data_IF_634111931552
#
_entry.id   IF_634111931552
#
_cell.length_a   1.000
_cell.length_b   1.000
_cell.length_c   1.000
_cell.angle_alpha   90.00
_cell.angle_beta   90.00
_cell.angle_gamma   90.00
#
_symmetry.space_group_name_H-M   'P 1'
#
loop_
_entity.id
_entity.type
_entity.pdbx_description
1 polymer ?
#
# COMPACT_ATOMS: atom_id res chain seq x y z
N UNK A 1 -11.14 13.69 25.51
CA UNK A 1 -10.42 13.48 24.65
C UNK A 1 -9.75 12.05 24.50
N UNK A 2 -8.99 11.16 25.85
CA UNK A 2 -8.15 9.91 25.40
C UNK A 2 -8.41 8.68 24.52
N UNK A 3 -10.51 9.01 25.16
CA UNK A 3 -10.54 7.48 24.06
C UNK A 3 -11.10 8.30 22.31
N UNK A 4 -11.02 9.57 22.21
CA UNK A 4 -10.95 9.38 20.72
C UNK A 4 -9.90 9.59 20.14
N UNK A 5 -8.65 9.86 20.88
CA UNK A 5 -6.86 10.25 20.39
C UNK A 5 -6.68 8.57 20.33
N UNK A 6 -6.83 7.82 21.48
CA UNK A 6 -6.56 6.13 21.16
C UNK A 6 -7.57 5.68 19.78
N UNK A 7 -8.79 5.93 19.51
CA UNK A 7 -9.02 5.65 18.29
C UNK A 7 -8.69 5.80 17.04
N UNK A 8 -8.40 7.14 17.09
CA UNK A 8 -7.57 7.66 16.01
C UNK A 8 -6.14 7.10 15.63
N UNK A 9 -5.65 6.56 16.55
CA UNK A 9 -4.31 5.90 16.41
C UNK A 9 -4.65 4.58 15.87
N UNK A 10 -5.62 3.37 16.80
CA UNK A 10 -5.98 2.38 16.22
C UNK A 10 -6.82 2.58 14.62
N UNK A 11 -7.28 3.61 13.88
CA UNK A 11 -7.61 3.43 12.73
C UNK A 11 -6.59 3.32 11.88
N UNK A 12 -5.26 4.50 12.50
CA UNK A 12 -4.19 4.44 11.36
C UNK A 12 -3.60 2.79 11.54
N UNK A 13 -3.56 2.18 12.74
CA UNK A 13 -2.98 1.27 12.78
C UNK A 13 -3.66 0.49 12.38
N UNK A 14 -4.81 0.18 12.19
CA UNK A 14 -5.72 -1.11 11.01
C UNK A 14 -5.17 -0.97 9.70
N UNK A 15 -4.90 0.26 9.39
CA UNK A 15 -4.98 0.52 7.51
C UNK A 15 -3.02 0.66 7.35
N UNK A 16 -2.34 0.77 8.13
CA UNK A 16 -0.90 0.70 8.07
C UNK A 16 -0.54 -1.16 8.21
N UNK A 17 -1.11 -1.73 9.56
CA UNK A 17 -0.62 -3.06 9.71
C UNK A 17 -1.31 -4.09 9.16
N UNK A 18 -2.16 -3.54 8.13
CA UNK A 18 -3.06 -4.46 7.29
C UNK A 18 -1.61 -4.70 5.91
N UNK A 19 -0.82 -4.25 5.95
CA UNK A 19 0.29 -4.59 5.24
C UNK A 19 0.35 -5.24 3.57
N UNK A 20 -0.91 -4.07 3.53
CA UNK A 20 -1.36 -4.12 1.73
C UNK A 20 -0.26 -3.97 0.64
N UNK A 21 1.03 -3.13 0.94
CA UNK A 21 1.73 -2.96 0.04
C UNK A 21 2.75 -3.68 0.24
N UNK A 22 2.80 -4.37 1.46
CA UNK A 22 4.03 -5.87 1.11
C UNK A 22 3.99 -7.33 0.63
N UNK A 23 2.29 -7.06 0.71
CA UNK A 23 1.56 -8.24 -0.07
C UNK A 23 1.12 -8.20 -1.44
N UNK A 24 1.29 -6.95 -1.87
CA UNK A 24 1.09 -6.13 -3.32
C UNK A 24 2.51 -6.88 -4.10
N UNK A 25 3.39 -5.81 -3.00
CA UNK A 25 4.87 -6.30 -3.75
C UNK A 25 5.09 -7.81 -3.53
N UNK A 26 5.16 -8.78 -2.66
CA UNK A 26 5.48 -10.26 -3.20
C UNK A 26 4.84 -10.59 -4.00
N UNK A 27 3.12 -10.15 -4.17
CA UNK A 27 2.45 -10.93 -5.47
C UNK A 27 3.17 -10.44 -6.64
N UNK A 28 3.97 -9.07 -7.01
CA UNK A 28 4.30 -8.70 -7.99
C UNK A 28 6.09 -9.59 -8.17
N UNK A 29 6.53 -9.71 -7.01
CA UNK A 29 8.03 -10.58 -7.22
C UNK A 29 7.18 -11.55 -7.56
N UNK A 30 6.53 -12.44 -7.38
CA UNK A 30 6.05 -14.28 -7.65
C UNK A 30 6.04 -14.27 -9.51
N UNK A 31 4.91 -13.00 -9.92
CA UNK A 31 4.75 -12.96 -11.22
C UNK A 31 6.15 -12.72 -11.73
N UNK A 32 7.00 -11.82 -11.04
CA UNK A 32 7.93 -11.52 -12.11
C UNK A 32 8.86 -12.84 -12.10
N UNK A 33 8.81 -13.50 -10.96
CA UNK A 33 9.73 -15.20 -11.01
C UNK A 33 9.46 -15.83 -11.98
N UNK A 34 7.77 -16.27 -11.98
CA UNK A 34 6.85 -16.72 -13.43
C UNK A 34 7.55 -16.72 -14.45
N UNK A 35 7.28 -15.04 -14.75
CA UNK A 35 7.73 -14.60 -15.72
C UNK A 35 9.05 -14.96 -16.92
N UNK A 36 10.09 -14.55 -15.28
CA UNK A 36 11.90 -14.98 -16.05
C UNK A 36 11.79 -16.78 -16.02
N UNK A 37 11.09 -17.80 -15.03
CA UNK A 37 11.00 -19.13 -15.55
C UNK A 37 10.52 -19.77 -16.94
N UNK A 38 9.62 -18.65 -17.37
CA UNK A 38 8.57 -18.77 -18.71
C UNK A 38 9.84 -18.83 -20.03
N UNK A 39 10.21 -17.48 -19.76
CA UNK A 39 11.05 -17.01 -20.67
C UNK A 39 12.77 -17.97 -20.65
N UNK A 40 12.66 -18.44 -20.02
CA UNK A 40 13.97 -19.47 -19.66
C UNK A 40 13.46 -20.37 -20.34
N UNK A 41 12.38 -20.94 -20.42
CA UNK A 41 11.81 -21.60 -20.96
C UNK A 41 11.33 -22.20 -22.35
N UNK A 42 10.92 -20.63 -23.04
CA UNK A 42 10.49 -20.46 -24.48
C UNK A 42 12.15 -20.58 -25.00
N UNK A 43 13.32 -19.69 -24.23
CA UNK A 43 14.64 -19.45 -24.77
C UNK A 43 14.76 -21.20 -25.18
N UNK A 44 14.45 -22.27 -24.10
CA UNK A 44 14.97 -23.62 -24.84
C UNK A 44 14.20 -24.38 -25.54
N UNK A 45 12.89 -24.01 -25.59
CA UNK A 45 11.85 -24.36 -26.64
C UNK A 45 12.31 -24.11 -28.26
N UNK A 46 12.60 -22.35 -28.65
CA UNK A 46 13.50 -22.07 -29.44
C UNK A 46 14.58 -22.43 -29.93
N UNK A 47 15.59 -22.96 -28.95
CA UNK A 47 17.23 -23.79 -28.71
C UNK A 47 16.88 -25.04 -29.96
N UNK A 48 15.35 -25.48 -29.30
CA UNK A 48 15.09 -26.85 -29.90
C UNK A 48 14.69 -26.98 -31.67
N UNK A 49 14.02 -25.70 -31.97
CA UNK A 49 13.10 -25.43 -32.79
C UNK A 49 12.33 -25.75 -33.01
N UNK A 50 11.53 -25.90 -31.22
CA UNK A 50 9.92 -25.81 -31.37
C UNK A 50 9.41 -24.37 -30.94
N UNK A 51 9.28 -24.00 -32.40
CA UNK A 51 8.59 -22.76 -32.43
C UNK A 51 7.08 -22.29 -32.23
N UNK A 52 6.38 -23.42 -32.86
CA UNK A 52 4.55 -23.31 -32.60
C UNK A 52 4.85 -23.50 -30.62
N UNK A 53 5.52 -24.50 -29.94
CA UNK A 53 5.28 -23.91 -28.70
C UNK A 53 5.99 -22.89 -27.85
N UNK A 54 6.97 -22.44 -28.23
CA UNK A 54 7.16 -21.18 -27.53
C UNK A 54 6.57 -19.95 -27.90
N UNK A 55 6.16 -20.07 -29.32
CA UNK A 55 5.03 -18.51 -29.44
C UNK A 55 3.43 -19.28 -28.47
N UNK A 56 2.64 -20.30 -28.64
CA UNK A 56 1.98 -20.67 -27.75
C UNK A 56 2.23 -20.37 -26.16
N UNK A 57 3.26 -20.46 -25.45
CA UNK A 57 3.45 -20.56 -24.12
C UNK A 57 3.51 -18.78 -24.36
N UNK A 58 4.42 -18.21 -25.10
CA UNK A 58 4.57 -16.69 -25.56
C UNK A 58 2.76 -16.01 -25.22
N UNK A 59 2.07 -16.64 -26.12
CA UNK A 59 0.41 -15.98 -25.95
C UNK A 59 -0.09 -16.11 -24.34
N UNK A 60 0.15 -17.78 -23.89
CA UNK A 60 -0.09 -17.90 -22.60
C UNK A 60 0.17 -16.73 -21.80
N UNK A 61 1.48 -16.95 -20.91
CA UNK A 61 2.02 -15.96 -20.09
C UNK A 61 1.85 -14.36 -20.65
N UNK A 62 1.57 -13.88 -21.81
CA UNK A 62 1.37 -12.27 -22.23
C UNK A 62 0.73 -11.53 -20.99
N UNK A 63 0.06 -12.52 -20.43
CA UNK A 63 -1.27 -11.16 -19.45
C UNK A 63 -0.51 -10.92 -17.86
N UNK A 64 0.59 -11.67 -17.72
CA UNK A 64 1.21 -11.52 -16.63
C UNK A 64 1.70 -9.92 -16.96
N UNK A 65 2.11 -9.56 -18.37
CA UNK A 65 2.71 -7.96 -17.99
C UNK A 65 1.14 -6.60 -17.70
N UNK A 66 0.49 -7.55 -17.98
CA UNK A 66 -1.29 -6.79 -18.12
C UNK A 66 -1.06 -6.14 -16.17
N UNK A 67 -0.96 -7.78 -15.69
CA UNK A 67 -1.40 -8.03 -14.38
C UNK A 67 -0.07 -7.30 -13.42
N UNK A 68 1.13 -7.42 -13.80
CA UNK A 68 1.68 -6.82 -12.96
C UNK A 68 1.59 -4.79 -13.27
N UNK A 69 1.34 -4.40 -14.52
CA UNK A 69 1.11 -2.97 -14.91
C UNK A 69 -0.14 -2.66 -13.57
N UNK A 70 -1.27 -3.29 -13.47
CA UNK A 70 -2.26 -3.16 -12.58
C UNK A 70 -1.74 -3.65 -11.26
N UNK A 71 -0.68 -4.21 -10.64
CA UNK A 71 -0.70 -4.29 -9.78
C UNK A 71 0.59 -3.16 -9.02
N UNK A 72 1.31 -2.90 -10.07
CA UNK A 72 2.23 -1.55 -9.44
C UNK A 72 0.97 -0.18 -9.18
N UNK A 73 -0.15 0.02 -10.27
CA UNK A 73 -0.62 1.17 -9.83
C UNK A 73 -1.50 0.86 -8.86
N UNK A 74 -1.94 -0.32 -8.11
CA UNK A 74 -2.80 -0.25 -6.88
C UNK A 74 -1.49 -0.50 -6.02
N UNK A 75 -0.38 -0.61 -5.99
CA UNK A 75 1.10 -0.37 -4.96
C UNK A 75 1.26 1.10 -4.86
N UNK A 76 1.01 2.26 -5.99
CA UNK A 76 1.05 3.61 -6.12
C UNK A 76 0.22 4.03 -4.94
N UNK A 77 -1.15 3.61 -5.47
CA UNK A 77 -2.20 3.94 -4.70
C UNK A 77 -2.23 3.68 -3.24
N UNK A 78 -1.69 2.51 -2.93
CA UNK A 78 -1.58 1.70 -1.59
C UNK A 78 -0.87 3.03 -0.59
N UNK A 79 0.15 2.91 -1.24
CA UNK A 79 1.36 3.72 -0.85
C UNK A 79 1.06 5.16 -0.72
N UNK A 80 0.13 5.53 -1.46
CA UNK A 80 -0.30 7.44 -1.43
C UNK A 80 -1.55 7.30 -0.19
N UNK A 81 -2.52 6.28 -0.56
CA UNK A 81 -3.34 6.22 1.03
C UNK A 81 -2.58 6.10 2.54
N UNK A 82 -1.63 5.54 2.26
CA UNK A 82 -0.67 5.48 3.78
C UNK A 82 -0.31 6.76 3.99
N UNK A 83 0.46 7.62 3.17
CA UNK A 83 0.80 8.68 3.66
C UNK A 83 -0.26 9.59 3.66
N UNK A 84 -1.45 9.89 3.42
CA UNK A 84 -2.59 10.17 3.44
C UNK A 84 -3.04 9.96 5.08
N UNK A 85 -3.32 9.10 5.30
CA UNK A 85 -3.85 8.62 6.32
C UNK A 85 -2.64 9.02 7.51
N UNK A 86 -1.38 8.99 7.34
CA UNK A 86 -0.09 9.49 8.25
C UNK A 86 -0.44 11.02 8.64
N UNK A 87 -0.60 11.43 7.46
CA UNK A 87 -0.46 12.86 7.62
C UNK A 87 -2.07 13.60 7.95
N UNK A 88 -3.03 12.73 7.75
CA UNK A 88 -4.53 13.28 8.33
C UNK A 88 -4.70 12.68 10.30
N UNK A 89 -4.22 11.55 10.52
CA UNK A 89 -3.96 11.04 12.08
C UNK A 89 -3.39 12.11 12.63
N UNK A 90 -2.08 12.94 12.32
CA UNK A 90 -1.15 13.49 12.90
C UNK A 90 -1.90 15.11 12.98
N UNK A 91 -2.11 15.59 11.83
CA UNK A 91 -3.31 16.63 11.95
C UNK A 91 -4.44 16.36 12.92
N UNK A 92 -5.18 15.31 13.17
CA UNK A 92 -5.98 15.32 13.71
C UNK A 92 -5.84 15.29 15.06
N UNK A 93 -4.88 14.72 15.83
CA UNK A 93 -4.03 14.45 17.28
C UNK A 93 -3.46 15.97 17.40
N UNK A 94 -2.83 16.87 16.45
CA UNK A 94 -2.51 18.36 16.63
C UNK A 94 -3.81 19.04 16.86
N UNK A 95 -4.87 19.39 16.12
CA UNK A 95 -6.27 19.56 16.35
C UNK A 95 -7.00 19.62 17.80
N UNK A 96 -6.98 18.09 18.27
CA UNK A 96 -7.34 18.16 19.87
C UNK A 96 -6.92 18.39 20.70
N UNK A 97 -5.03 18.59 20.50
CA UNK A 97 -3.78 19.18 21.15
C UNK A 97 -4.30 20.69 21.79
N UNK A 98 -4.49 21.73 20.52
CA UNK A 98 -5.02 23.14 20.49
C UNK A 98 -6.01 23.23 21.15
N UNK A 99 -7.19 21.94 20.59
CA UNK A 99 -8.89 22.31 21.57
C UNK A 99 -8.13 22.10 23.12
N UNK A 100 -7.59 21.04 23.20
CA UNK A 100 -7.69 20.54 24.90
C UNK A 100 -7.06 22.08 25.62
N UNK A 101 -5.37 22.34 24.85
CA UNK A 101 -5.04 23.86 25.31
C UNK A 101 -6.12 25.24 25.38
N UNK A 102 -6.66 25.03 24.39
CA UNK A 102 -7.61 26.05 24.52
C UNK A 102 -8.65 26.22 25.76
N UNK A 103 -9.34 24.86 26.12
CA UNK A 103 -10.05 25.04 27.31
C UNK A 103 -9.38 24.87 28.84
N UNK A 104 -8.55 24.48 28.49
CA UNK A 104 -7.71 24.93 30.09
C UNK A 104 -7.54 26.41 30.18
N UNK A 105 -7.32 27.59 28.79
CA UNK A 105 -7.01 28.65 29.25
C UNK A 105 -8.12 29.55 29.53
N UNK A 106 -9.56 28.94 29.51
CA UNK A 106 -10.74 29.35 29.90
C UNK A 106 -11.18 29.33 31.27
N UNK A 107 -10.09 28.54 31.67
CA UNK A 107 -10.42 28.52 33.36
C UNK A 107 -9.95 29.53 34.53
N UNK A 108 -8.72 29.20 34.14
CA UNK A 108 -8.31 30.76 34.88
C UNK A 108 -8.40 32.50 35.33
N UNK A 109 -8.90 32.61 34.02
CA UNK A 109 -9.51 34.20 33.90
C UNK A 109 -11.09 34.02 34.57
N UNK A 110 -11.98 32.99 35.09
CA UNK A 110 -12.95 33.34 35.38
C UNK A 110 -12.56 32.98 36.70
N UNK A 111 -12.33 33.10 37.94
CA UNK A 111 -11.83 33.26 39.73
C UNK A 111 -11.28 34.46 39.83
N UNK A 112 -10.97 35.80 38.94
CA UNK A 112 -10.27 36.66 39.81
C UNK A 112 -10.73 38.19 38.79
N UNK A 113 -12.38 38.05 38.92
CA UNK A 113 -13.15 39.52 38.78
C UNK A 113 -14.03 39.28 39.07
#
# INVERSE_FOLDING_TARGET
MSNLKQNIKQMKNEVIEAELNTKINTVITMIGEHMDSNERFRSHLDAQGKVMESYMLKEYYQNYYVLMAVLNSILEDVNFMNDEITTFHDRALDELDKTNASSENFGEESLNA
#
